data_IF_523628733998
#
_entry.id   IF_523628733998
#
_cell.length_a   1.000
_cell.length_b   1.000
_cell.length_c   1.000
_cell.angle_alpha   90.00
_cell.angle_beta   90.00
_cell.angle_gamma   90.00
#
_symmetry.space_group_name_H-M   'P 1'
#
loop_
_entity.id
_entity.type
_entity.pdbx_description
1 polymer ?
#
# COMPACT_ATOMS: atom_id res chain seq x y z
N UNK A 1 35.72 -54.85 13.96
CA UNK A 1 35.43 -55.40 12.48
C UNK A 1 33.44 -55.36 13.14
N UNK A 2 32.79 -54.63 12.79
CA UNK A 2 31.07 -54.93 12.29
C UNK A 2 30.87 -53.43 11.58
N UNK A 3 30.69 -53.51 10.54
CA UNK A 3 30.40 -52.62 9.73
C UNK A 3 28.86 -52.52 10.11
N UNK A 4 28.13 -50.99 10.00
CA UNK A 4 26.98 -50.71 10.13
C UNK A 4 27.18 -49.97 8.91
N UNK A 5 26.14 -50.59 7.79
CA UNK A 5 25.73 -50.41 6.73
C UNK A 5 24.43 -49.51 6.55
N UNK A 6 24.82 -47.80 6.06
CA UNK A 6 23.76 -47.18 6.32
C UNK A 6 22.47 -47.25 4.81
N UNK A 7 21.36 -47.93 5.18
CA UNK A 7 20.41 -47.95 4.34
C UNK A 7 20.04 -46.03 3.84
N UNK A 8 20.39 -46.14 2.46
CA UNK A 8 19.52 -44.62 2.04
C UNK A 8 18.55 -45.06 1.27
N UNK A 9 17.28 -44.68 1.83
CA UNK A 9 16.32 -44.71 1.20
C UNK A 9 16.37 -43.77 0.31
N UNK A 10 15.52 -44.03 -1.33
CA UNK A 10 15.67 -43.33 -2.43
C UNK A 10 14.68 -42.41 -2.27
N UNK A 11 14.79 -40.94 -2.35
CA UNK A 11 14.21 -39.38 -1.99
C UNK A 11 13.33 -40.01 -3.39
N UNK A 12 11.86 -39.88 -3.11
CA UNK A 12 10.65 -39.47 -3.86
C UNK A 12 10.63 -38.10 -4.89
N UNK A 13 11.07 -38.30 -6.12
CA UNK A 13 10.94 -37.50 -6.89
C UNK A 13 9.58 -36.79 -7.09
N UNK A 14 9.09 -36.21 -6.66
CA UNK A 14 7.99 -35.52 -6.71
C UNK A 14 7.59 -35.02 -8.22
N UNK A 15 6.87 -35.29 -9.00
CA UNK A 15 7.34 -34.76 -10.83
C UNK A 15 6.69 -33.32 -10.79
N UNK A 16 7.47 -32.51 -10.53
CA UNK A 16 6.80 -31.36 -10.77
C UNK A 16 6.22 -30.93 -12.42
N UNK A 17 4.65 -30.74 -12.43
CA UNK A 17 4.19 -30.30 -13.70
C UNK A 17 4.68 -29.11 -13.80
N UNK A 18 5.07 -28.64 -14.75
CA UNK A 18 5.25 -27.05 -15.09
C UNK A 18 4.31 -26.14 -15.22
N UNK A 19 4.52 -25.21 -14.72
CA UNK A 19 3.54 -24.30 -15.31
C UNK A 19 2.93 -24.26 -16.35
N UNK A 20 1.75 -24.48 -17.16
CA UNK A 20 0.99 -24.26 -18.49
C UNK A 20 1.77 -22.89 -18.59
N UNK A 21 1.64 -22.47 -20.37
CA UNK A 21 1.85 -21.20 -20.58
C UNK A 21 0.64 -20.41 -20.62
N UNK A 22 -0.19 -20.76 -20.04
CA UNK A 22 -2.18 -20.37 -20.44
C UNK A 22 -2.15 -19.37 -19.48
N UNK A 23 -1.25 -18.63 -19.03
CA UNK A 23 -1.22 -17.44 -18.05
C UNK A 23 -1.45 -15.84 -18.57
N UNK A 24 -1.08 -16.21 -19.94
CA UNK A 24 -0.77 -14.82 -20.72
C UNK A 24 -2.21 -13.95 -21.14
N UNK A 25 -2.94 -14.14 -21.24
CA UNK A 25 -4.37 -13.78 -21.68
C UNK A 25 -5.28 -14.12 -20.58
N UNK A 26 -5.11 -13.38 -19.32
CA UNK A 26 -6.90 -13.64 -18.48
C UNK A 26 -7.31 -12.04 -19.05
N UNK A 27 -8.90 -12.01 -19.53
CA UNK A 27 -9.49 -11.06 -19.93
C UNK A 27 -9.13 -9.79 -19.16
N UNK A 28 -9.33 -8.57 -19.45
CA UNK A 28 -8.96 -7.33 -18.62
C UNK A 28 -10.36 -6.91 -18.43
N UNK A 29 -10.15 -7.69 -17.27
CA UNK A 29 -10.98 -8.07 -15.80
C UNK A 29 -12.55 -6.58 -15.64
N UNK A 30 -13.47 -6.30 -16.03
CA UNK A 30 -14.03 -5.24 -15.65
C UNK A 30 -14.30 -4.87 -13.83
N UNK A 31 -13.24 -4.44 -13.34
CA UNK A 31 -12.88 -3.93 -12.07
C UNK A 31 -13.77 -3.06 -11.57
N UNK A 32 -14.82 -2.41 -12.17
CA UNK A 32 -16.32 -1.83 -11.93
C UNK A 32 -17.05 -2.70 -11.28
N UNK A 33 -17.31 -3.62 -11.48
CA UNK A 33 -17.95 -4.42 -11.52
C UNK A 33 -18.36 -5.38 -9.85
N UNK A 34 -17.14 -4.70 -8.88
CA UNK A 34 -16.96 -5.73 -7.76
C UNK A 34 -15.57 -5.22 -7.13
N UNK A 35 -15.65 -4.71 -5.36
CA UNK A 35 -14.81 -4.85 -4.90
C UNK A 35 -14.22 -6.13 -4.50
N UNK A 36 -12.22 -5.81 -4.82
CA UNK A 36 -11.32 -6.51 -4.53
C UNK A 36 -10.83 -6.56 -3.13
N UNK A 37 -10.00 -7.46 -2.78
CA UNK A 37 -8.94 -7.18 -1.30
C UNK A 37 -8.24 -6.13 -1.74
N UNK A 38 -7.37 -5.68 -2.34
CA UNK A 38 -6.98 -3.88 -2.69
C UNK A 38 -7.87 -3.07 -2.30
N UNK A 39 -8.89 -3.00 -2.88
CA UNK A 39 -9.89 -2.62 -2.53
C UNK A 39 -9.99 -1.80 -1.05
N UNK A 40 -10.61 -2.51 -0.33
CA UNK A 40 -10.75 -2.86 0.71
C UNK A 40 -10.28 -1.90 1.93
N UNK A 41 -8.71 -1.84 1.88
CA UNK A 41 -7.72 -0.33 2.72
C UNK A 41 -8.51 0.74 2.07
N UNK A 42 -9.12 1.22 1.07
CA UNK A 42 -9.63 2.27 0.87
C UNK A 42 -10.58 2.67 1.08
N UNK A 43 -11.98 1.86 1.11
CA UNK A 43 -13.06 1.97 1.57
C UNK A 43 -12.94 2.18 3.22
N UNK A 44 -12.01 1.26 4.38
CA UNK A 44 -11.75 1.50 5.22
C UNK A 44 -11.22 3.04 5.68
N UNK A 45 -10.58 4.12 4.70
CA UNK A 45 -9.53 4.90 4.89
C UNK A 45 -8.65 4.53 5.23
N UNK A 46 -7.82 3.93 5.27
CA UNK A 46 -6.61 3.21 5.69
C UNK A 46 -5.42 2.95 4.39
N UNK A 47 -6.16 2.96 3.36
CA UNK A 47 -4.93 2.91 2.22
C UNK A 47 -3.77 3.76 1.91
N UNK A 48 -2.93 3.76 2.20
CA UNK A 48 -1.38 4.74 1.69
C UNK A 48 -1.95 5.33 0.09
N UNK A 49 -2.29 4.81 -0.51
CA UNK A 49 -2.61 4.97 -2.35
C UNK A 49 -4.23 5.61 -2.65
N UNK A 50 -4.98 5.07 -2.22
CA UNK A 50 -6.47 5.90 -2.78
C UNK A 50 -7.38 5.96 -1.41
N UNK A 51 -7.99 7.25 -1.54
CA UNK A 51 -9.24 7.27 -0.56
C UNK A 51 -10.50 6.98 -0.96
N UNK A 52 -11.76 6.71 -0.24
CA UNK A 52 -12.94 6.15 -0.69
C UNK A 52 -13.13 7.12 -2.03
N UNK A 53 -13.45 8.10 -1.68
CA UNK A 53 -13.20 8.89 -3.01
C UNK A 53 -12.97 8.69 -4.58
N UNK A 54 -11.98 8.52 -4.37
CA UNK A 54 -10.96 7.89 -5.42
C UNK A 54 -11.45 6.74 -6.01
N UNK A 55 -11.85 5.64 -5.18
CA UNK A 55 -12.24 4.40 -5.42
C UNK A 55 -13.65 4.32 -5.67
N UNK A 56 -14.34 5.00 -5.42
CA UNK A 56 -15.97 5.79 -6.03
C UNK A 56 -15.72 6.09 -7.50
N UNK A 57 -15.20 7.21 -7.59
CA UNK A 57 -14.36 7.66 -8.84
C UNK A 57 -14.30 6.53 -9.84
N UNK A 58 -13.84 5.29 -9.58
CA UNK A 58 -12.88 4.21 -10.32
C UNK A 58 -14.19 3.50 -10.43
N UNK A 59 -14.68 3.11 -9.40
CA UNK A 59 -16.13 2.41 -9.70
C UNK A 59 -17.39 2.67 -10.05
N UNK A 60 -17.30 3.89 -10.71
CA UNK A 60 -18.37 4.82 -11.06
C UNK A 60 -18.03 5.10 -12.59
N UNK A 61 -16.73 4.75 -12.70
CA UNK A 61 -16.19 5.09 -14.46
C UNK A 61 -15.23 6.73 -14.44
N UNK A 62 -15.64 7.68 -13.65
CA UNK A 62 -15.60 8.21 -13.41
C UNK A 62 -13.99 9.06 -13.21
N UNK A 63 -12.83 8.15 -13.01
CA UNK A 63 -11.97 7.99 -12.52
C UNK A 63 -10.94 9.02 -13.69
N UNK A 64 -9.99 9.37 -13.74
CA UNK A 64 -9.64 9.52 -14.89
C UNK A 64 -8.70 8.75 -15.35
N UNK A 65 -7.99 8.85 -16.52
CA UNK A 65 -7.72 7.53 -17.08
C UNK A 65 -6.41 7.91 -16.45
N UNK A 66 -5.76 7.02 -15.47
CA UNK A 66 -4.68 7.26 -14.96
C UNK A 66 -3.45 6.33 -15.85
N UNK A 67 -2.94 6.93 -16.72
CA UNK A 67 -1.41 6.10 -17.58
C UNK A 67 -0.41 5.77 -16.30
N UNK A 68 -0.31 4.21 -16.05
CA UNK A 68 0.69 3.70 -15.51
C UNK A 68 2.16 4.13 -15.68
N UNK A 69 2.64 4.13 -14.41
CA UNK A 69 3.81 5.53 -15.23
C UNK A 69 4.99 3.94 -15.11
N UNK A 70 6.16 4.00 -15.94
CA UNK A 70 6.98 3.27 -16.77
C UNK A 70 7.53 2.45 -15.00
N UNK A 71 7.31 3.28 -13.95
CA UNK A 71 7.92 2.51 -12.76
C UNK A 71 6.80 1.96 -11.93
N UNK A 72 5.90 2.31 -12.03
CA UNK A 72 4.69 1.63 -11.95
C UNK A 72 4.37 0.34 -11.96
N UNK A 73 4.39 0.63 -13.84
CA UNK A 73 4.40 -0.88 -14.46
C UNK A 73 6.17 -2.16 -14.29
N UNK A 74 7.03 -1.34 -14.07
CA UNK A 74 8.16 -2.17 -13.43
C UNK A 74 8.06 -3.03 -12.06
N UNK A 75 7.04 -2.41 -10.89
CA UNK A 75 6.81 -2.60 -10.21
C UNK A 75 5.94 -4.03 -9.86
N UNK A 76 4.98 -3.93 -10.76
CA UNK A 76 3.94 -4.85 -10.77
C UNK A 76 4.35 -6.17 -11.46
N UNK A 77 5.20 -5.71 -13.22
CA UNK A 77 6.13 -6.57 -13.19
C UNK A 77 7.08 -7.82 -12.82
N UNK A 78 7.86 -6.59 -11.85
CA UNK A 78 9.03 -7.59 -10.58
C UNK A 78 7.60 -8.40 -9.64
N UNK A 79 6.75 -7.94 -9.55
CA UNK A 79 6.48 -8.73 -8.29
C UNK A 79 5.46 -9.70 -8.92
N UNK A 80 4.82 -9.71 -9.96
CA UNK A 80 4.37 -11.08 -10.63
C UNK A 80 5.54 -11.62 -10.86
N UNK A 81 6.92 -11.58 -11.59
CA UNK A 81 7.91 -12.36 -12.01
C UNK A 81 8.58 -13.05 -10.26
N UNK A 82 8.30 -12.43 -9.66
CA UNK A 82 8.98 -12.99 -8.40
C UNK A 82 8.21 -13.90 -7.50
N UNK A 83 6.35 -14.01 -7.57
CA UNK A 83 5.67 -14.30 -7.15
C UNK A 83 5.75 -16.27 -7.14
N UNK A 84 6.16 -16.65 -8.23
CA UNK A 84 6.43 -17.81 -8.28
C UNK A 84 8.04 -18.47 -7.27
N UNK A 85 8.89 -17.53 -7.07
CA UNK A 85 10.04 -17.90 -6.44
C UNK A 85 9.79 -17.73 -4.92
N UNK A 86 8.89 -16.86 -4.87
CA UNK A 86 8.77 -16.33 -3.06
C UNK A 86 7.54 -17.79 -2.26
N UNK A 87 7.10 -17.50 -3.77
CA UNK A 87 6.47 -19.03 -3.17
C UNK A 87 6.98 -20.36 -3.08
N UNK A 88 8.05 -20.73 -3.81
CA UNK A 88 8.98 -21.59 -3.83
C UNK A 88 9.57 -21.99 -2.27
N UNK A 89 10.49 -20.27 -1.87
CA UNK A 89 10.74 -20.22 -1.24
C UNK A 89 10.07 -20.52 -0.07
N UNK A 90 9.10 -20.27 0.14
CA UNK A 90 7.88 -20.21 0.91
C UNK A 90 7.80 -22.31 1.69
N UNK A 91 7.77 -22.63 0.66
CA UNK A 91 7.28 -24.16 0.34
C UNK A 91 8.87 -24.83 0.67
N UNK A 92 10.06 -24.56 0.31
CA UNK A 92 11.19 -25.06 0.87
C UNK A 92 11.71 -24.73 2.31
N UNK A 93 11.04 -23.60 2.76
CA UNK A 93 11.49 -23.44 4.08
C UNK A 93 10.31 -24.32 5.12
N UNK A 94 8.87 -24.39 5.03
CA UNK A 94 8.01 -24.88 5.68
C UNK A 94 8.69 -26.59 5.88
N UNK A 95 8.90 -26.48 4.80
CA UNK A 95 9.44 -28.62 4.55
C UNK A 95 10.63 -28.29 5.52
N UNK A 96 11.26 -27.61 5.36
CA UNK A 96 12.34 -27.75 5.88
C UNK A 96 12.30 -27.88 7.93
N UNK A 97 11.22 -26.97 7.88
CA UNK A 97 10.80 -26.79 9.39
C UNK A 97 9.89 -28.33 9.45
N UNK A 98 9.61 -29.28 8.62
CA UNK A 98 8.95 -30.57 8.96
C UNK A 98 7.50 -30.23 9.04
N UNK A 99 7.26 -29.22 8.33
CA UNK A 99 5.34 -29.12 7.57
C UNK A 99 5.34 -29.97 6.42
N UNK A 100 4.29 -30.53 6.11
CA UNK A 100 4.40 -31.60 5.17
C UNK A 100 3.57 -30.03 4.27
N UNK A 101 3.62 -29.94 2.46
CA UNK A 101 2.80 -28.82 2.04
C UNK A 101 2.56 -29.41 0.92
N UNK A 102 1.05 -29.61 0.26
CA UNK A 102 0.65 -30.08 -0.61
C UNK A 102 0.19 -28.36 -1.40
N UNK A 103 0.59 -28.42 -3.03
CA UNK A 103 0.36 -27.13 -3.54
C UNK A 103 -0.94 -27.77 -3.79
N UNK A 104 -1.92 -26.44 -4.10
CA UNK A 104 -3.26 -26.51 -4.72
C UNK A 104 -3.27 -25.76 -6.18
N UNK A 105 -3.55 -24.24 -5.70
CA UNK A 105 -3.08 -23.82 -7.08
C UNK A 105 -2.66 -22.45 -6.69
N UNK A 106 -2.53 -21.80 -7.87
CA UNK A 106 -2.62 -20.40 -8.05
C UNK A 106 -3.49 -19.36 -8.95
N UNK A 107 -3.36 -18.12 -8.08
CA UNK A 107 -4.23 -16.74 -9.00
C UNK A 107 -5.72 -17.30 -8.85
N UNK A 108 -6.43 -17.73 -8.11
CA UNK A 108 -7.78 -18.68 -7.84
C UNK A 108 -8.82 -17.30 -7.46
N UNK A 109 -9.73 -16.66 -8.24
CA UNK A 109 -10.45 -16.06 -7.61
C UNK A 109 -11.93 -16.83 -7.35
N UNK A 110 -12.29 -16.19 -5.81
CA UNK A 110 -13.12 -16.51 -5.22
C UNK A 110 -14.53 -15.20 -5.28
N UNK A 111 -15.22 -15.38 -5.43
CA UNK A 111 -17.07 -14.13 -5.25
C UNK A 111 -17.83 -15.01 -3.77
N UNK A 112 -18.07 -13.54 -3.28
CA UNK A 112 -18.96 -14.54 -1.98
C UNK A 112 -20.53 -14.50 -2.48
N UNK A 113 -21.29 -15.50 -1.78
CA UNK A 113 -22.19 -16.17 -1.73
C UNK A 113 -23.34 -15.44 -2.21
N UNK A 114 -23.21 -14.54 -1.17
CA UNK A 114 -24.22 -13.57 -0.79
C UNK A 114 -24.29 -12.31 -1.27
N UNK A 115 -23.02 -11.66 -1.74
CA UNK A 115 -23.07 -10.16 -2.25
C UNK A 115 -22.01 -10.44 -3.23
N UNK A 116 -23.04 -10.70 -4.94
CA UNK A 116 -21.42 -11.26 -5.83
C UNK A 116 -20.58 -10.28 -6.31
N UNK A 117 -20.72 -8.85 -5.76
CA UNK A 117 -19.90 -7.82 -6.17
C UNK A 117 -18.60 -7.82 -4.70
N UNK A 118 -18.62 -8.72 -3.82
CA UNK A 118 -17.42 -8.99 -3.05
C UNK A 118 -16.52 -9.64 -3.81
N UNK A 119 -15.56 -9.80 -3.92
CA UNK A 119 -14.54 -11.26 -4.38
C UNK A 119 -13.23 -10.49 -3.91
N UNK A 120 -12.09 -11.65 -3.76
CA UNK A 120 -10.87 -11.89 -3.85
C UNK A 120 -10.21 -12.53 -4.78
N UNK A 121 -8.97 -12.40 -4.96
CA UNK A 121 -8.04 -13.06 -5.76
C UNK A 121 -6.63 -13.54 -4.65
N UNK A 122 -6.73 -14.83 -4.86
CA UNK A 122 -5.66 -15.28 -3.64
C UNK A 122 -4.34 -15.77 -4.84
N UNK A 123 -3.16 -15.27 -4.24
CA UNK A 123 -1.93 -15.91 -4.99
C UNK A 123 -1.84 -17.09 -4.98
N UNK A 124 -1.47 -17.86 -3.96
CA UNK A 124 -1.93 -19.42 -4.12
C UNK A 124 -2.45 -19.79 -3.25
N UNK A 125 -2.78 -21.43 -3.07
CA UNK A 125 -2.97 -22.27 -2.19
C UNK A 125 -2.46 -23.10 -1.80
N UNK A 126 -2.60 -23.53 -0.59
CA UNK A 126 -2.07 -24.79 0.09
C UNK A 126 -2.26 -25.55 1.44
N UNK A 127 -2.53 -26.81 0.97
CA UNK A 127 -2.74 -27.44 2.59
C UNK A 127 -1.85 -27.66 3.28
N UNK A 128 -1.56 -27.94 4.29
CA UNK A 128 -0.90 -27.74 5.56
C UNK A 128 -0.94 -28.92 6.33
N UNK A 129 0.32 -30.10 7.14
CA UNK A 129 0.09 -30.60 7.63
C UNK A 129 0.76 -30.94 8.70
N UNK A 130 1.31 -30.84 9.77
CA UNK A 130 2.35 -30.76 11.06
C UNK A 130 2.02 -29.40 11.96
N UNK A 131 2.96 -29.20 12.76
CA UNK A 131 2.88 -28.20 13.55
C UNK A 131 3.87 -26.84 13.68
N UNK A 132 2.82 -26.19 13.62
CA UNK A 132 3.67 -24.41 13.23
C UNK A 132 3.38 -23.54 14.63
N UNK A 133 4.47 -22.82 14.77
CA UNK A 133 4.88 -21.93 16.22
C UNK A 133 4.12 -20.47 15.32
N UNK A 134 2.66 -19.85 16.05
CA UNK A 134 2.38 -19.12 15.49
C UNK A 134 2.26 -18.04 16.52
N UNK A 135 2.46 -16.39 16.38
CA UNK A 135 2.61 -15.57 17.86
C UNK A 135 2.53 -16.47 18.93
N UNK A 136 3.94 -17.16 18.93
CA UNK A 136 3.92 -18.38 20.47
C UNK A 136 3.17 -19.71 20.70
N UNK A 137 2.25 -19.65 19.94
CA UNK A 137 1.44 -20.58 20.28
C UNK A 137 1.44 -21.89 19.02
N UNK A 138 1.58 -22.69 19.56
CA UNK A 138 1.73 -24.24 18.89
C UNK A 138 0.20 -24.63 18.34
N UNK A 139 0.38 -24.38 16.73
CA UNK A 139 -0.89 -24.61 15.69
C UNK A 139 -1.08 -25.95 15.24
N UNK A 140 -1.57 -26.84 15.52
CA UNK A 140 -1.61 -28.18 14.79
C UNK A 140 -2.62 -28.18 13.20
N UNK A 141 -2.05 -28.11 12.30
CA UNK A 141 -2.57 -28.35 11.09
C UNK A 141 -2.54 -30.18 10.58
N UNK A 142 -3.68 -30.32 9.48
CA UNK A 142 -3.82 -32.02 9.45
C UNK A 142 -4.61 -32.10 8.35
N UNK A 143 -4.04 -31.49 7.36
CA UNK A 143 -4.09 -30.96 5.36
C UNK A 143 -5.60 -30.10 5.42
N UNK A 144 -5.21 -28.87 6.63
CA UNK A 144 -6.18 -27.86 6.30
C UNK A 144 -6.05 -26.48 5.18
N UNK A 145 -6.94 -26.39 4.52
CA UNK A 145 -6.77 -25.52 3.21
C UNK A 145 -6.21 -24.06 3.31
N UNK A 146 -5.06 -23.30 3.50
CA UNK A 146 -4.89 -21.72 3.86
C UNK A 146 -5.04 -20.81 3.13
N UNK A 147 -5.13 -19.83 2.77
CA UNK A 147 -5.21 -18.58 2.10
C UNK A 147 -3.30 -18.48 1.78
N UNK A 148 -2.96 -17.69 0.44
CA UNK A 148 -1.22 -17.45 0.72
C UNK A 148 -1.04 -16.43 0.24
N UNK A 149 -0.84 -15.42 0.41
CA UNK A 149 -0.37 -14.19 -0.98
C UNK A 149 1.30 -14.23 -0.79
N UNK A 150 1.86 -13.28 -1.61
CA UNK A 150 3.17 -12.99 -1.72
C UNK A 150 3.43 -11.45 -1.63
N UNK A 151 4.52 -11.04 -0.94
CA UNK A 151 4.79 -9.92 -1.00
C UNK A 151 6.00 -9.24 -1.25
N UNK A 152 6.19 -8.55 -1.90
CA UNK A 152 7.66 -8.14 -2.60
C UNK A 152 8.08 -6.32 -2.37
N UNK A 153 8.91 -6.50 -0.98
CA UNK A 153 8.90 -5.34 -0.16
C UNK A 153 10.24 -4.96 0.05
N UNK A 154 10.33 -3.40 -0.57
CA UNK A 154 11.50 -2.51 0.41
C UNK A 154 12.10 -2.56 1.25
N UNK A 155 13.29 -2.81 1.09
CA UNK A 155 14.16 -2.79 2.41
C UNK A 155 13.65 -1.64 3.04
N UNK A 156 13.61 -0.44 2.83
CA UNK A 156 13.30 1.04 3.55
C UNK A 156 11.99 0.85 3.98
N UNK A 157 11.19 0.11 3.43
CA UNK A 157 9.77 -0.53 3.74
C UNK A 157 9.59 -1.51 4.32
N UNK A 158 10.25 -2.18 5.13
CA UNK A 158 10.53 -2.90 6.04
C UNK A 158 10.00 -2.83 7.35
N UNK A 159 10.23 -1.70 7.78
CA UNK A 159 10.18 -1.51 9.07
C UNK A 159 8.13 -1.51 9.51
N UNK A 160 7.54 -1.55 8.77
CA UNK A 160 6.02 -1.67 8.46
C UNK A 160 5.78 -2.66 8.98
N UNK A 161 6.53 -3.71 9.14
CA UNK A 161 6.19 -4.92 9.11
C UNK A 161 6.73 -5.70 10.31
N UNK A 162 5.93 -6.10 11.49
CA UNK A 162 6.25 -6.54 12.82
C UNK A 162 7.36 -8.08 12.90
N UNK A 163 7.08 -8.85 13.97
CA UNK A 163 7.83 -10.13 14.01
C UNK A 163 7.14 -10.92 13.76
N UNK A 164 8.28 -11.64 12.60
CA UNK A 164 8.07 -12.79 11.86
C UNK A 164 7.18 -13.92 12.43
N UNK A 165 6.27 -14.69 12.45
CA UNK A 165 5.30 -15.39 12.89
C UNK A 165 4.14 -15.40 13.57
N UNK A 166 4.57 -14.01 13.32
CA UNK A 166 3.03 -13.04 13.88
C UNK A 166 2.07 -12.84 12.92
N UNK A 167 0.90 -12.27 13.22
CA UNK A 167 -0.14 -11.38 12.48
C UNK A 167 0.04 -9.64 12.06
N UNK A 168 1.32 -9.36 12.82
CA UNK A 168 1.87 -7.93 12.38
C UNK A 168 2.30 -7.34 11.17
N UNK A 169 1.54 -7.11 10.25
CA UNK A 169 1.47 -7.31 8.70
C UNK A 169 0.53 -5.93 9.24
N UNK A 170 1.26 -4.34 7.69
CA UNK A 170 0.58 -3.61 7.04
C UNK A 170 -0.72 -3.30 7.39
N UNK A 171 -2.16 -2.48 8.14
CA UNK A 171 -3.29 -2.75 7.97
C UNK A 171 -3.80 -2.38 6.98
N UNK A 172 -3.38 -2.09 6.21
CA UNK A 172 -3.94 -1.98 4.47
C UNK A 172 -3.69 -3.48 3.65
N UNK A 173 -2.34 -4.27 4.29
CA UNK A 173 -2.84 -5.98 4.03
C UNK A 173 -3.28 -7.05 4.79
N UNK A 174 -3.66 -6.12 6.15
CA UNK A 174 -4.03 -6.62 7.11
C UNK A 174 -5.63 -6.65 6.43
N UNK A 175 -6.27 -5.78 6.04
CA UNK A 175 -7.90 -5.74 5.38
C UNK A 175 -8.08 -6.63 4.33
N UNK A 176 -6.99 -6.69 3.83
CA UNK A 176 -6.75 -7.35 2.19
C UNK A 176 -6.99 -9.01 2.90
N UNK A 177 -6.25 -9.23 3.25
CA UNK A 177 -6.41 -10.48 3.94
C UNK A 177 -7.63 -11.35 5.02
N UNK A 178 -8.20 -10.49 5.58
CA UNK A 178 -9.02 -10.57 6.38
C UNK A 178 -10.42 -10.68 5.41
N UNK A 179 -10.96 -9.66 4.44
CA UNK A 179 -11.50 -10.02 3.19
C UNK A 179 -11.67 -11.35 2.47
N UNK A 180 -10.30 -11.67 1.66
CA UNK A 180 -9.99 -12.52 1.80
C UNK A 180 -10.26 -13.93 2.36
N UNK A 181 -10.32 -13.95 3.46
CA UNK A 181 -10.38 -15.43 4.46
C UNK A 181 -12.29 -14.97 4.67
N UNK A 182 -12.64 -14.10 4.60
CA UNK A 182 -14.30 -13.54 4.87
C UNK A 182 -14.94 -14.55 3.75
N UNK A 183 -14.28 -14.57 2.24
CA UNK A 183 -14.94 -15.04 1.07
C UNK A 183 -14.58 -16.22 1.11
N UNK A 184 -13.50 -16.91 1.26
CA UNK A 184 -13.36 -18.15 0.93
C UNK A 184 -13.42 -18.99 2.30
N UNK A 185 -13.42 -18.07 3.54
CA UNK A 185 -13.94 -19.05 4.71
C UNK A 185 -12.83 -19.79 5.20
N UNK A 186 -11.88 -20.02 4.96
CA UNK A 186 -10.56 -20.03 5.49
C UNK A 186 -9.91 -19.74 6.83
N UNK A 187 -9.65 -20.45 7.83
CA UNK A 187 -9.24 -19.79 8.67
C UNK A 187 -7.93 -19.29 8.89
N UNK A 188 -6.73 -19.10 8.09
CA UNK A 188 -5.43 -18.61 8.10
C UNK A 188 -5.35 -18.08 6.58
N UNK A 189 -4.17 -17.34 6.68
CA UNK A 189 -3.76 -16.90 5.47
C UNK A 189 -2.23 -16.47 5.86
N UNK A 190 -1.69 -16.93 4.89
CA UNK A 190 0.05 -17.14 5.26
C UNK A 190 0.43 -16.46 4.07
N UNK A 191 1.22 -15.40 4.89
CA UNK A 191 1.96 -14.21 3.84
C UNK A 191 3.74 -14.29 3.83
N UNK A 192 4.02 -14.56 2.70
CA UNK A 192 5.00 -14.83 2.16
C UNK A 192 5.91 -13.67 1.68
N UNK A 193 6.82 -12.72 2.62
CA UNK A 193 7.33 -11.55 2.21
C UNK A 193 8.59 -11.42 2.29
N UNK A 194 9.18 -11.67 0.89
CA UNK A 194 10.33 -11.17 0.07
C UNK A 194 10.71 -9.60 1.00
N UNK A 195 11.56 -9.37 1.62
CA UNK A 195 12.49 -8.00 1.93
C UNK A 195 13.55 -7.96 0.62
N UNK A 196 13.75 -6.97 0.21
CA UNK A 196 14.45 -7.10 -0.93
C UNK A 196 14.80 -8.39 -1.65
N UNK A 197 15.82 -9.22 -1.34
CA UNK A 197 16.55 -10.26 -2.52
C UNK A 197 16.11 -11.52 -1.91
N UNK A 198 16.85 -11.31 -0.51
CA UNK A 198 16.99 -12.37 0.01
C UNK A 198 16.46 -12.78 0.99
N UNK A 199 15.72 -11.88 2.20
CA UNK A 199 15.09 -12.40 3.32
C UNK A 199 14.26 -12.90 3.09
N UNK A 200 13.52 -13.62 3.06
CA UNK A 200 11.89 -14.42 3.26
C UNK A 200 11.61 -14.05 4.85
N UNK A 201 10.66 -13.41 5.04
CA UNK A 201 9.86 -13.52 6.15
C UNK A 201 8.30 -13.61 6.21
N UNK A 202 7.76 -14.76 6.92
CA UNK A 202 6.12 -15.44 6.83
C UNK A 202 5.54 -14.87 7.69
N UNK A 203 4.76 -14.49 7.62
CA UNK A 203 3.14 -14.04 8.75
C UNK A 203 1.72 -14.67 8.60
N UNK A 204 1.13 -15.11 9.74
CA UNK A 204 0.38 -15.63 9.54
C UNK A 204 -0.70 -15.04 10.31
N UNK A 205 -1.80 -14.60 9.33
CA UNK A 205 -3.05 -14.00 9.40
C UNK A 205 -4.41 -15.04 9.87
N UNK A 206 -4.62 -15.16 11.09
CA UNK A 206 -5.77 -16.19 11.47
C UNK A 206 -7.12 -15.33 11.10
N UNK A 207 -8.08 -16.14 10.73
CA UNK A 207 -9.44 -15.87 10.22
C UNK A 207 -9.74 -14.89 11.55
N UNK A 208 -10.64 -13.84 11.88
CA UNK A 208 -10.94 -13.15 13.05
C UNK A 208 -12.81 -12.78 12.58
N UNK A 209 -13.76 -13.32 12.99
CA UNK A 209 -14.99 -13.24 12.61
C UNK A 209 -15.71 -11.66 12.35
N UNK A 210 -15.37 -11.20 14.07
CA UNK A 210 -15.62 -9.88 14.36
C UNK A 210 -15.22 -8.40 13.37
N UNK A 211 -13.89 -8.76 12.94
CA UNK A 211 -12.93 -8.21 11.78
C UNK A 211 -13.74 -8.34 10.29
N UNK A 212 -13.63 -9.17 9.96
CA UNK A 212 -14.69 -9.30 8.80
C UNK A 212 -15.56 -9.08 8.36
N UNK A 213 -16.84 -9.21 9.34
CA UNK A 213 -17.91 -8.71 9.72
C UNK A 213 -18.37 -7.49 9.38
N UNK A 214 -17.33 -6.55 10.51
CA UNK A 214 -17.19 -5.39 10.55
C UNK A 214 -16.30 -4.74 8.98
N UNK A 215 -15.69 -5.29 8.61
CA UNK A 215 -15.32 -4.71 7.18
C UNK A 215 -16.40 -5.15 6.07
N UNK A 216 -17.06 -6.27 6.34
CA UNK A 216 -18.06 -6.69 5.15
C UNK A 216 -19.18 -5.50 5.20
N UNK A 217 -19.77 -5.19 6.41
CA UNK A 217 -20.58 -4.15 6.58
C UNK A 217 -20.09 -2.89 5.35
N UNK A 218 -19.00 -2.08 5.80
CA UNK A 218 -18.52 -1.15 5.45
C UNK A 218 -18.14 -1.01 3.97
N UNK A 219 -17.56 -2.56 2.99
CA UNK A 219 -17.93 -2.64 1.86
C UNK A 219 -19.22 -2.82 1.27
N UNK A 220 -20.16 -3.39 2.14
CA UNK A 220 -22.38 -3.26 1.43
C UNK A 220 -22.75 -1.77 1.61
N UNK A 221 -22.11 -1.09 2.36
CA UNK A 221 -22.46 0.15 2.55
C UNK A 221 -21.96 0.75 1.83
N UNK A 222 -20.77 0.92 2.03
CA UNK A 222 -19.71 1.20 0.51
C UNK A 222 -20.52 1.04 -0.98
N UNK A 223 -20.57 0.19 -1.50
CA UNK A 223 -21.09 -0.68 -2.44
C UNK A 223 -22.70 -0.22 -2.81
N UNK A 224 -23.40 0.26 -1.65
CA UNK A 224 -25.10 0.59 -1.98
C UNK A 224 -25.49 1.57 -2.10
N UNK A 225 -24.67 2.62 -1.15
CA UNK A 225 -25.11 3.98 -0.41
C UNK A 225 -24.03 4.97 -1.51
N UNK A 226 -22.92 4.65 -1.87
CA UNK A 226 -21.90 5.07 -2.68
C UNK A 226 -22.00 4.59 -4.35
N UNK A 227 -21.95 3.74 -4.41
CA UNK A 227 -21.88 3.35 -5.93
C UNK A 227 -22.78 3.17 -6.58
N UNK A 228 -23.83 2.24 -6.21
CA UNK A 228 -25.14 2.04 -6.58
C UNK A 228 -26.16 3.33 -6.63
N UNK A 229 -25.88 3.81 -5.45
CA UNK A 229 -27.08 5.34 -5.65
C UNK A 229 -26.29 6.41 -6.32
N UNK A 230 -24.86 6.36 -6.71
CA UNK A 230 -24.32 7.16 -7.44
C UNK A 230 -23.77 8.49 -6.33
N UNK A 231 -23.66 8.21 -5.49
CA UNK A 231 -23.31 9.31 -3.97
C UNK A 231 -22.09 9.00 -3.86
N UNK A 232 -21.09 10.62 -4.01
CA UNK A 232 -19.99 10.63 -3.63
C UNK A 232 -20.04 10.34 -2.04
N UNK A 233 -18.78 9.32 -1.61
CA UNK A 233 -18.66 9.42 0.10
C UNK A 233 -17.70 10.56 0.54
N UNK A 234 -18.42 10.78 1.67
CA UNK A 234 -17.37 11.95 2.62
C UNK A 234 -15.91 11.95 2.52
N UNK A 235 -15.55 13.12 2.32
CA UNK A 235 -13.56 13.66 1.85
C UNK A 235 -13.19 12.95 3.34
N UNK A 236 -12.53 12.23 3.27
CA UNK A 236 -11.18 11.98 4.06
C UNK A 236 -10.49 13.20 4.72
N UNK A 237 -9.53 13.72 3.38
CA UNK A 237 -8.63 14.58 3.45
C UNK A 237 -8.58 15.48 3.22
N UNK A 238 -7.60 16.45 2.98
CA UNK A 238 -7.94 17.87 2.46
C UNK A 238 -7.73 17.54 0.40
N UNK A 239 -7.14 16.69 0.11
CA UNK A 239 -7.06 16.25 -1.88
C UNK A 239 -8.59 16.28 -1.58
N UNK A 240 -9.23 15.08 -1.49
CA UNK A 240 -10.39 14.70 -1.10
C UNK A 240 -11.50 15.97 -1.37
N UNK A 241 -11.09 16.86 -0.01
CA UNK A 241 -12.13 18.59 -0.30
C UNK A 241 -11.84 19.03 -1.75
N UNK A 242 -10.54 19.20 -2.23
CA UNK A 242 -10.43 19.73 -3.34
C UNK A 242 -11.36 19.39 -4.51
N UNK A 243 -10.71 17.64 -4.83
CA UNK A 243 -11.57 17.24 -5.61
C UNK A 243 -12.58 17.63 -5.86
N UNK A 244 -13.93 17.11 -4.51
CA UNK A 244 -15.19 17.19 -4.36
C UNK A 244 -15.85 18.56 -4.67
N UNK A 245 -14.79 19.38 -4.14
CA UNK A 245 -15.51 20.75 -3.96
C UNK A 245 -14.87 21.99 -4.78
N UNK A 246 -14.09 21.24 -5.90
CA UNK A 246 -13.05 22.00 -6.58
C UNK A 246 -14.19 23.41 -7.15
N UNK A 247 -15.23 23.64 -7.24
CA UNK A 247 -15.77 25.14 -6.98
C UNK A 247 -16.20 25.41 -6.71
N UNK A 248 -16.92 26.44 -5.95
CA UNK A 248 -17.20 27.70 -5.11
C UNK A 248 -18.82 27.76 -5.72
N UNK A 249 -19.67 27.96 -5.02
CA UNK A 249 -21.13 28.32 -5.60
C UNK A 249 -21.12 29.87 -5.17
N UNK A 250 -20.24 30.39 -3.96
CA UNK A 250 -20.36 31.71 -3.54
C UNK A 250 -21.13 32.10 -2.30
N UNK A 251 -21.73 30.76 -2.14
CA UNK A 251 -22.24 30.72 -0.92
C UNK A 251 -21.29 31.46 0.65
N UNK A 252 -22.24 31.23 1.52
CA UNK A 252 -21.42 31.70 2.92
C UNK A 252 -22.53 30.37 3.42
N UNK A 253 -21.27 29.92 4.90
CA UNK A 253 -21.74 29.00 5.46
C UNK A 253 -21.60 29.62 7.58
N UNK A 254 -22.21 29.60 8.30
CA UNK A 254 -21.92 29.88 9.40
C UNK A 254 -21.16 29.01 10.02
N UNK A 255 -20.17 29.04 10.80
CA UNK A 255 -19.04 27.70 11.18
C UNK A 255 -19.61 27.27 12.79
N UNK A 256 -19.67 25.53 13.04
CA UNK A 256 -19.54 25.37 14.28
C UNK A 256 -19.01 26.33 15.24
N UNK A 257 -19.41 25.40 16.34
CA UNK A 257 -18.00 25.77 17.52
C UNK A 257 -16.56 24.83 17.10
N UNK A 258 -16.89 24.05 17.02
CA UNK A 258 -16.02 23.16 16.12
C UNK A 258 -15.31 23.65 15.33
N UNK A 259 -15.49 23.77 14.23
CA UNK A 259 -14.97 24.53 13.62
C UNK A 259 -14.38 25.47 13.33
N UNK A 260 -14.75 26.92 14.31
CA UNK A 260 -14.77 28.01 14.77
C UNK A 260 -13.10 27.33 15.43
N UNK A 261 -13.03 26.62 16.49
CA UNK A 261 -11.78 26.35 17.35
C UNK A 261 -10.99 26.18 16.22
N UNK A 262 -11.57 25.17 15.26
CA UNK A 262 -9.73 24.33 14.17
C UNK A 262 -9.67 25.68 13.27
N UNK A 263 -10.29 26.39 13.25
CA UNK A 263 -9.68 27.99 12.42
C UNK A 263 -8.70 28.51 13.35
N UNK A 264 -8.50 28.65 14.45
CA UNK A 264 -8.15 29.01 15.89
C UNK A 264 -6.91 28.96 15.89
N UNK A 265 -6.99 27.37 15.85
CA UNK A 265 -5.41 26.19 16.08
C UNK A 265 -4.80 26.31 14.61
N UNK A 266 -5.48 26.07 13.94
CA UNK A 266 -4.72 26.32 12.84
C UNK A 266 -3.94 27.68 12.10
N UNK A 267 -4.59 28.93 12.65
CA UNK A 267 -3.75 30.24 12.94
C UNK A 267 -3.09 30.06 13.77
N UNK A 268 -2.91 29.33 15.00
CA UNK A 268 -1.56 29.60 16.19
C UNK A 268 -0.50 28.32 15.30
N UNK A 269 -0.78 27.44 14.85
CA UNK A 269 -0.14 26.05 13.95
C UNK A 269 0.75 27.09 12.96
N UNK A 270 0.19 28.27 12.41
CA UNK A 270 0.91 28.78 11.22
C UNK A 270 2.00 29.56 11.54
N UNK A 271 1.17 30.32 13.16
CA UNK A 271 1.97 31.44 13.27
C UNK A 271 3.36 30.35 14.28
N UNK A 272 3.43 29.66 14.95
CA UNK A 272 4.35 28.65 15.46
C UNK A 272 5.34 27.70 14.31
N UNK A 273 4.78 27.68 13.18
CA UNK A 273 5.80 27.00 12.15
C UNK A 273 6.75 28.50 11.54
N UNK A 274 5.94 29.66 11.34
CA UNK A 274 6.54 30.88 11.10
C UNK A 274 8.05 31.30 11.84
N UNK A 275 7.91 30.97 13.06
CA UNK A 275 9.15 31.01 14.48
C UNK A 275 10.05 30.08 14.08
N UNK A 276 9.53 28.92 13.86
CA UNK A 276 10.08 27.81 13.40
C UNK A 276 11.06 27.89 12.85
N UNK A 277 10.32 28.39 11.49
CA UNK A 277 11.35 28.51 10.36
C UNK A 277 11.93 29.84 10.05
N UNK A 278 11.97 30.50 11.16
CA UNK A 278 12.48 31.59 11.29
C UNK A 278 14.45 31.70 12.34
N UNK A 279 13.75 30.39 12.94
CA UNK A 279 15.00 29.94 13.89
C UNK A 279 15.73 28.85 13.08
N UNK A 280 15.26 27.71 11.83
CA UNK A 280 15.87 27.49 11.01
C UNK A 280 16.94 28.24 10.21
N UNK A 281 16.35 29.09 9.76
CA UNK A 281 17.07 30.27 8.82
C UNK A 281 18.26 31.03 9.74
N UNK A 282 18.02 31.35 10.72
CA UNK A 282 19.29 32.03 11.89
C UNK A 282 20.33 30.75 12.36
N UNK A 283 19.59 29.58 12.61
CA UNK A 283 20.84 28.41 12.99
C UNK A 283 21.63 28.01 11.34
N UNK A 284 20.67 27.73 10.17
CA UNK A 284 21.31 27.78 8.97
C UNK A 284 22.11 28.73 8.85
N UNK A 285 22.02 30.30 8.92
CA UNK A 285 23.26 31.18 8.69
C UNK A 285 24.31 30.79 9.42
N UNK A 286 24.16 30.70 10.59
CA UNK A 286 25.38 30.78 11.73
C UNK A 286 26.26 29.81 10.97
N UNK A 287 25.30 28.03 10.24
CA UNK A 287 26.20 27.33 10.68
C UNK A 287 26.90 27.45 9.32
N UNK A 288 26.57 27.72 8.28
CA UNK A 288 27.04 28.41 7.13
C UNK A 288 28.30 29.70 7.09
N UNK A 289 27.70 30.77 7.80
CA UNK A 289 28.64 31.89 7.93
C UNK A 289 29.90 31.35 8.86
N UNK A 290 29.91 30.49 9.52
CA UNK A 290 31.18 29.47 10.24
C UNK A 290 31.61 28.83 9.13
N UNK A 291 30.88 27.88 8.43
CA UNK A 291 32.04 27.24 7.43
C UNK A 291 32.72 27.85 6.45
N UNK A 292 32.19 29.11 6.04
CA UNK A 292 32.52 30.12 5.04
C UNK A 292 33.40 29.25 3.68
N UNK A 293 34.15 29.11 2.66
CA UNK A 293 34.35 28.58 1.93
C UNK A 293 34.53 27.13 1.60
N UNK A 294 34.33 26.28 2.91
CA UNK A 294 34.61 24.81 3.30
C UNK A 294 33.51 24.24 3.17
N UNK A 295 33.59 23.07 2.26
CA UNK A 295 32.12 22.28 1.98
C UNK A 295 32.08 21.43 3.21
N UNK A 296 32.87 21.05 3.91
CA UNK A 296 32.38 20.09 4.88
C UNK A 296 32.45 20.32 6.54
N UNK A 297 31.72 20.17 7.32
CA UNK A 297 32.13 20.63 8.62
C UNK A 297 32.14 19.25 9.29
N UNK A 298 32.92 19.45 10.01
CA UNK A 298 33.41 18.30 10.84
C UNK A 298 33.46 18.22 12.80
N UNK A 299 33.08 17.38 13.57
CA UNK A 299 33.50 17.28 14.82
C UNK A 299 34.06 16.18 15.18
N UNK A 300 34.93 15.92 16.00
CA UNK A 300 35.54 14.76 16.68
C UNK A 300 35.70 13.66 15.68
N UNK A 301 35.92 14.27 14.40
CA UNK A 301 36.67 13.63 13.20
C UNK A 301 34.88 13.05 12.07
N UNK A 302 33.99 13.22 12.40
CA UNK A 302 32.83 12.48 12.14
C UNK A 302 32.69 13.74 10.82
N UNK A 303 31.73 13.65 9.68
CA UNK A 303 31.14 14.78 8.88
C UNK A 303 29.85 14.78 9.71
N UNK A 304 29.42 16.44 9.46
CA UNK A 304 27.68 16.99 11.08
C UNK A 304 27.52 17.55 10.11
N UNK A 305 28.07 18.76 9.04
CA UNK A 305 27.78 18.75 8.02
C UNK A 305 27.89 19.14 6.56
N UNK A 306 27.79 19.49 5.53
CA UNK A 306 28.01 19.62 3.86
C UNK A 306 27.24 20.79 3.60
N UNK A 307 28.08 21.92 2.56
CA UNK A 307 27.39 22.93 1.92
C UNK A 307 28.15 23.32 0.64
N UNK A 308 27.86 22.46 -0.14
CA UNK A 308 28.55 21.95 -1.54
C UNK A 308 27.67 22.55 -2.33
N UNK A 309 28.93 23.08 -3.56
CA UNK A 309 28.36 23.77 -4.97
C UNK A 309 27.08 22.60 -5.42
N UNK A 310 26.02 22.84 -6.35
CA UNK A 310 25.01 22.06 -7.04
C UNK A 310 24.45 23.06 -7.82
N UNK A 311 24.66 22.15 -9.48
CA UNK A 311 24.29 23.01 -10.51
C UNK A 311 22.50 23.04 -10.58
N UNK A 312 22.11 24.09 -10.26
CA UNK A 312 20.41 24.36 -10.26
C UNK A 312 19.99 24.97 -12.16
N UNK A 313 19.42 23.81 -12.40
CA UNK A 313 18.95 24.56 -14.27
C UNK A 313 17.45 24.51 -13.84
N UNK A 314 16.82 26.18 -14.23
CA UNK A 314 15.74 26.24 -14.60
C UNK A 314 15.44 26.84 -16.03
N UNK A 315 13.95 27.26 -15.92
CA UNK A 315 13.53 27.63 -17.51
C UNK A 315 13.43 29.02 -16.63
N UNK A 316 13.81 30.08 -17.15
CA UNK A 316 13.26 31.75 -17.04
C UNK A 316 12.26 31.88 -17.55
N UNK A 317 11.23 31.47 -16.87
CA UNK A 317 9.44 31.29 -17.19
C UNK A 317 9.16 32.76 -17.81
N UNK A 318 9.77 33.74 -17.44
CA UNK A 318 9.55 35.76 -17.64
C UNK A 318 10.29 35.62 -19.32
N UNK A 319 11.75 35.22 -19.33
CA UNK A 319 12.11 35.16 -20.19
C UNK A 319 11.88 34.57 -21.42
N UNK A 320 11.10 33.45 -21.11
CA UNK A 320 10.23 32.52 -22.00
C UNK A 320 9.20 32.75 -22.56
N UNK A 321 8.97 33.63 -21.88
CA UNK A 321 7.61 34.38 -22.19
C UNK A 321 7.40 35.82 -23.37
N UNK A 322 8.83 36.16 -22.96
CA UNK A 322 9.17 37.49 -23.56
C UNK A 322 9.59 36.50 -25.22
N UNK A 323 10.53 36.32 -25.30
CA UNK A 323 11.72 35.58 -26.50
C UNK A 323 10.74 34.98 -27.30
N UNK A 324 10.17 33.70 -26.80
CA UNK A 324 9.13 32.78 -27.34
C UNK A 324 8.04 31.84 -26.64
N UNK A 325 6.84 33.13 -27.11
CA UNK A 325 5.35 33.67 -26.91
C UNK A 325 4.78 32.26 -27.33
N UNK A 326 4.68 32.03 -28.05
CA UNK A 326 4.37 30.90 -28.53
C UNK A 326 4.37 29.65 -28.34
N UNK A 327 5.88 29.09 -27.68
CA UNK A 327 6.44 27.73 -27.10
C UNK A 327 5.80 27.92 -25.80
N UNK A 328 6.00 29.74 -25.01
CA UNK A 328 5.59 29.31 -23.53
C UNK A 328 3.97 28.99 -23.40
N UNK A 329 2.84 29.46 -24.22
CA UNK A 329 1.45 29.73 -24.27
C UNK A 329 1.30 27.77 -24.84
N UNK A 330 2.21 27.58 -25.59
CA UNK A 330 1.64 25.88 -25.75
C UNK A 330 2.17 24.86 -24.78
N UNK A 331 2.82 25.49 -23.80
CA UNK A 331 3.54 24.67 -22.63
C UNK A 331 2.28 25.06 -21.21
N UNK A 332 1.88 26.15 -21.27
CA UNK A 332 1.31 26.68 -20.01
C UNK A 332 -0.09 26.40 -20.34
N UNK A 333 -0.50 25.92 -19.04
CA UNK A 333 -1.78 25.06 -18.54
C UNK A 333 -2.31 26.29 -17.77
N UNK A 334 -3.85 26.87 -17.51
CA UNK A 334 -4.17 27.54 -16.28
C UNK A 334 -5.58 26.70 -15.56
N UNK A 335 -5.34 26.61 -14.90
CA UNK A 335 -5.80 25.35 -13.77
C UNK A 335 -6.52 26.31 -12.38
N UNK A 336 -8.53 26.39 -13.15
CA UNK A 336 -9.13 27.16 -11.59
C UNK A 336 -8.56 26.24 -10.14
N UNK A 337 -8.37 26.87 -8.73
CA UNK A 337 -8.03 26.49 -7.87
C UNK A 337 -8.77 26.92 -6.68
N UNK A 338 -9.18 26.20 -5.65
CA UNK A 338 -9.87 26.69 -4.45
C UNK A 338 -8.86 26.79 -3.43
N UNK A 339 -8.43 28.17 -3.14
CA UNK A 339 -7.43 27.62 -1.94
C UNK A 339 -7.79 28.80 -0.29
N UNK A 340 -7.81 27.64 0.37
CA UNK A 340 -8.17 28.44 1.73
C UNK A 340 -7.91 29.47 2.13
N UNK A 341 -8.10 30.67 2.77
CA UNK A 341 -7.43 31.82 3.20
C UNK A 341 -8.18 32.13 4.59
N UNK A 342 -7.23 32.24 5.36
CA UNK A 342 -7.95 32.53 7.31
C UNK A 342 -7.79 34.51 6.80
N UNK A 343 -9.14 34.71 7.52
CA UNK A 343 -8.80 36.00 7.93
C UNK A 343 -8.34 36.32 9.17
N UNK A 344 -8.02 37.42 9.47
CA UNK A 344 -7.22 38.30 10.75
C UNK A 344 -8.92 38.43 11.58
N UNK A 345 -8.78 37.45 12.60
CA UNK A 345 -9.85 37.86 13.10
C UNK A 345 -9.47 39.06 14.41
N UNK A 346 -10.09 39.84 14.15
CA UNK A 346 -10.34 41.45 15.06
C UNK A 346 -10.35 41.33 16.48
#
# INVERSE_FOLDING_TARGET
MRDRARSSQPRRHVRHRQPREDCMNAPEMNRLGFIGGSDVAAILGVSPWKTPHELWLQKTGRAPREEITPEQQKRFDRGHRLEPVVLQMLIDRLEDEGIEVEFVRTNERYTDAEHPFLACEIDFELRLTGEVEIAGEMVQFSGEHINGDCKTVHPFAAKKWGEEGTDEVPIDYAAQFMHGLGITGRDFCIVATLIGMDDLLIYWVKRDQETIDGIRGRIVEFWNDCVLADVAPDPIDFDDCKAIYAKSNGGSIEATTEIRDAVFNLIDVKAKIKILEASEEELSYRITAFMQPNAVLTAGGNTIATWKNQNDTRVDQKLLKEDAPDVYAKYSRTKEIRVLRLSKIK
#
